data_IF_477073205484
#
_entry.id   IF_477073205484
#
_cell.length_a   1.000
_cell.length_b   1.000
_cell.length_c   1.000
_cell.angle_alpha   90.00
_cell.angle_beta   90.00
_cell.angle_gamma   90.00
#
_symmetry.space_group_name_H-M   'P 1'
#
loop_
_entity.id
_entity.type
_entity.pdbx_description
1 polymer ?
#
# COMPACT_ATOMS: atom_id res chain seq x y z
N UNK A 1 -25.81 -2.67 -1.34
CA UNK A 1 -24.54 -2.84 -0.38
C UNK A 1 -23.90 -3.98 -1.23
N UNK A 2 -22.56 -3.77 -1.09
CA UNK A 2 -21.68 -5.31 -2.02
C UNK A 2 -21.01 -5.98 -0.64
N UNK A 3 -20.46 -6.88 -0.60
CA UNK A 3 -20.15 -7.71 0.30
C UNK A 3 -18.86 -6.82 0.20
N UNK A 4 -17.38 -6.47 -0.59
CA UNK A 4 -16.87 -5.54 -0.65
C UNK A 4 -17.02 -4.05 0.52
N UNK A 5 -18.73 -3.79 0.01
CA UNK A 5 -18.51 -2.97 1.04
C UNK A 5 -18.78 -2.78 2.60
N UNK A 6 -19.35 -4.00 2.54
CA UNK A 6 -19.70 -4.06 4.19
C UNK A 6 -18.16 -4.60 5.24
N UNK A 7 -17.40 -5.27 4.36
CA UNK A 7 -15.53 -5.26 4.55
C UNK A 7 -14.83 -4.52 4.86
N UNK A 8 -15.08 -3.42 4.22
CA UNK A 8 -14.30 -1.90 4.14
C UNK A 8 -14.97 -1.52 5.16
N UNK A 9 -16.68 -1.14 5.38
CA UNK A 9 -17.10 -0.03 6.88
C UNK A 9 -16.66 -1.17 7.46
N UNK A 10 -16.54 -2.34 7.37
CA UNK A 10 -16.64 -3.20 9.30
C UNK A 10 -14.49 -3.41 9.53
N UNK A 11 -13.84 -2.96 8.45
CA UNK A 11 -12.14 -2.93 9.01
C UNK A 11 -11.75 -0.82 9.26
N UNK A 12 -12.71 -0.15 8.41
CA UNK A 12 -12.27 1.16 8.36
C UNK A 12 -13.22 2.12 9.26
N UNK A 13 -14.38 1.90 9.69
CA UNK A 13 -15.40 2.65 10.36
C UNK A 13 -15.71 2.11 12.24
N UNK A 14 -16.02 3.76 12.11
CA UNK A 14 -15.80 3.61 13.79
C UNK A 14 -17.43 2.58 14.62
N UNK A 15 -17.13 1.90 15.65
CA UNK A 15 -18.10 1.29 16.19
C UNK A 15 -18.95 2.08 17.45
N UNK A 16 -20.62 2.23 16.84
CA UNK A 16 -21.30 3.66 17.69
C UNK A 16 -22.02 2.38 18.51
N UNK A 17 -21.55 1.07 19.13
CA UNK A 17 -22.19 0.22 19.63
C UNK A 17 -24.04 -0.34 19.20
N UNK A 18 -24.24 -0.05 18.07
CA UNK A 18 -25.77 -0.33 17.43
C UNK A 18 -25.65 -0.44 15.81
N UNK A 19 -24.06 -0.50 15.47
CA UNK A 19 -23.37 -0.63 13.84
C UNK A 19 -22.17 0.07 13.77
N UNK A 20 -21.75 0.29 12.78
CA UNK A 20 -20.08 0.71 12.53
C UNK A 20 -20.68 1.85 11.00
N UNK A 21 -20.34 2.68 11.12
CA UNK A 21 -20.26 4.31 10.75
C UNK A 21 -18.91 4.47 10.43
N UNK A 22 -18.89 4.98 8.91
CA UNK A 22 -17.73 5.99 8.25
C UNK A 22 -17.97 7.14 8.64
N UNK A 23 -17.29 7.72 9.66
CA UNK A 23 -17.47 9.47 9.99
C UNK A 23 -16.47 10.05 9.20
N UNK A 24 -16.73 11.22 8.70
CA UNK A 24 -15.60 12.48 8.41
C UNK A 24 -13.64 12.24 8.70
N UNK A 25 -13.84 11.79 10.02
CA UNK A 25 -12.80 11.43 10.43
C UNK A 25 -12.14 10.50 9.75
N UNK A 26 -12.64 9.50 10.31
CA UNK A 26 -12.61 7.96 9.32
C UNK A 26 -11.99 8.58 7.37
N UNK A 27 -12.73 9.02 6.70
CA UNK A 27 -12.37 9.04 5.34
C UNK A 27 -11.26 9.87 5.25
N UNK A 28 -11.23 10.93 6.31
CA UNK A 28 -9.91 11.55 6.46
C UNK A 28 -8.62 10.54 6.90
N UNK A 29 -8.72 10.25 7.63
CA UNK A 29 -7.48 9.02 7.57
C UNK A 29 -7.30 7.84 6.78
N UNK A 30 -8.68 7.42 5.88
CA UNK A 30 -8.46 6.96 4.85
C UNK A 30 -7.37 7.75 3.92
N UNK A 31 -8.09 8.87 3.48
CA UNK A 31 -7.49 9.26 2.34
C UNK A 31 -5.71 9.90 2.37
N UNK A 32 -5.74 10.11 3.87
CA UNK A 32 -4.31 10.37 4.33
C UNK A 32 -3.27 9.05 3.79
N UNK A 33 -3.86 8.20 4.62
CA UNK A 33 -2.84 6.50 4.66
C UNK A 33 -2.93 6.20 3.04
N UNK A 34 -3.80 6.59 2.16
CA UNK A 34 -3.64 6.23 0.76
C UNK A 34 -3.13 7.33 -0.08
N UNK A 35 -2.62 8.50 -0.06
CA UNK A 35 -1.77 9.37 -0.26
C UNK A 35 -0.43 9.28 -0.02
N UNK A 36 -0.29 8.60 1.46
CA UNK A 36 1.11 8.52 2.12
C UNK A 36 1.66 6.67 0.68
N UNK A 37 0.68 6.20 0.57
CA UNK A 37 1.11 4.65 0.27
C UNK A 37 0.97 5.07 -1.65
N UNK A 38 0.54 5.75 -2.16
CA UNK A 38 0.57 6.37 -3.07
C UNK A 38 1.80 6.86 -3.30
N UNK A 39 2.35 8.15 -2.54
CA UNK A 39 3.17 9.14 -2.71
C UNK A 39 4.77 7.97 -2.31
N UNK A 40 4.81 6.87 -1.47
CA UNK A 40 5.57 5.92 -1.02
C UNK A 40 6.32 4.62 -2.80
N UNK A 41 4.51 4.33 -2.80
CA UNK A 41 5.03 3.44 -4.04
C UNK A 41 5.52 4.10 -5.42
N UNK A 42 5.49 5.73 -5.66
CA UNK A 42 6.13 6.20 -6.46
C UNK A 42 7.52 6.54 -6.36
N UNK A 43 7.64 6.98 -4.97
CA UNK A 43 8.86 6.80 -3.89
C UNK A 43 9.90 5.38 -4.67
N UNK A 44 9.14 4.23 -4.51
CA UNK A 44 10.06 3.34 -4.54
C UNK A 44 9.95 2.09 -6.17
N UNK A 45 9.45 3.18 -7.24
CA UNK A 45 8.79 3.08 -8.31
C UNK A 45 10.40 2.89 -9.13
N UNK A 46 11.08 1.90 -9.44
CA UNK A 46 12.08 1.49 -10.10
C UNK A 46 13.46 1.09 -9.09
N UNK A 47 13.45 1.05 -7.84
CA UNK A 47 14.24 0.45 -6.87
C UNK A 47 14.07 -1.04 -6.63
N UNK A 48 15.48 -0.92 -6.59
CA UNK A 48 15.74 -2.83 -6.38
C UNK A 48 16.19 -2.67 -5.07
N UNK A 49 14.77 -3.61 -4.11
CA UNK A 49 15.77 -3.82 -2.65
C UNK A 49 16.71 -4.96 -3.00
N UNK A 50 18.13 -5.60 -2.81
CA UNK A 50 18.54 -6.96 -2.75
C UNK A 50 18.55 -7.19 -1.16
N UNK A 51 17.74 -8.41 -0.86
CA UNK A 51 18.15 -8.79 0.53
C UNK A 51 18.58 -10.47 0.44
N UNK A 52 19.73 -10.19 1.36
CA UNK A 52 20.58 -11.77 1.30
C UNK A 52 21.08 -11.59 2.72
N UNK A 53 20.10 -13.45 3.34
CA UNK A 53 20.72 -13.82 4.66
C UNK A 53 19.75 -12.96 5.90
N UNK A 54 18.54 -12.63 5.27
CA UNK A 54 18.08 -11.53 6.18
C UNK A 54 18.56 -9.88 6.31
N UNK A 55 19.58 -9.22 5.51
CA UNK A 55 20.21 -8.12 5.60
C UNK A 55 19.91 -7.56 4.85
N UNK A 56 19.10 -6.20 4.06
CA UNK A 56 18.96 -5.31 3.24
C UNK A 56 20.61 -4.82 2.61
N UNK A 57 21.21 -5.02 1.67
CA UNK A 57 22.79 -4.86 1.54
C UNK A 57 22.36 -3.78 1.11
N UNK A 58 21.53 -3.00 -0.55
CA UNK A 58 22.10 -1.82 -1.24
C UNK A 58 19.87 -1.66 -2.11
N UNK A 59 19.64 -0.53 -2.00
CA UNK A 59 19.01 0.50 -2.75
C UNK A 59 19.47 0.66 -4.08
N UNK A 60 19.40 -0.02 -4.60
CA UNK A 60 19.58 1.01 -6.51
C UNK A 60 18.51 0.91 -7.50
N UNK A 61 18.84 2.08 -8.15
CA UNK A 61 17.69 2.30 -9.31
C UNK A 61 18.10 1.35 -10.33
N UNK A 62 16.77 0.51 -10.86
CA UNK A 62 17.08 0.02 -11.97
C UNK A 62 16.54 0.14 -13.12
N UNK A 63 17.00 0.44 -14.26
CA UNK A 63 16.79 0.84 -15.36
C UNK A 63 15.64 0.20 -16.79
N UNK A 64 15.61 0.55 -17.52
CA UNK A 64 14.00 -0.36 -18.10
C UNK A 64 14.45 -1.00 -18.40
N UNK A 65 15.55 -1.44 -18.68
CA UNK A 65 16.10 -2.83 -19.51
C UNK A 65 16.46 -4.06 -18.36
N UNK A 66 16.85 -3.46 -17.05
CA UNK A 66 17.21 -4.22 -15.81
C UNK A 66 15.72 -4.43 -14.87
N UNK A 67 14.54 -3.76 -15.08
CA UNK A 67 13.57 -4.09 -14.81
C UNK A 67 12.93 -5.14 -15.49
N UNK A 68 12.65 -4.91 -16.63
CA UNK A 68 12.18 -6.36 -17.79
C UNK A 68 13.04 -7.51 -17.66
N UNK A 69 14.12 -7.61 -17.40
CA UNK A 69 15.10 -8.47 -16.97
C UNK A 69 14.98 -9.65 -15.70
N UNK A 70 14.60 -8.86 -14.96
CA UNK A 70 14.76 -9.20 -13.32
C UNK A 70 13.04 -9.32 -13.26
N UNK A 71 12.11 -8.65 -13.68
CA UNK A 71 10.46 -9.22 -13.93
C UNK A 71 10.54 -10.52 -14.69
N UNK A 72 11.40 -10.66 -15.29
CA UNK A 72 11.31 -11.67 -16.51
C UNK A 72 11.88 -13.31 -15.82
N UNK A 73 12.71 -13.03 -14.54
CA UNK A 73 13.69 -14.10 -13.74
C UNK A 73 13.15 -14.23 -12.56
N UNK A 74 12.30 -13.64 -12.03
CA UNK A 74 11.56 -14.00 -10.94
C UNK A 74 9.91 -14.91 -11.32
#
# INVERSE_FOLDING_TARGET
MRESDLAFILANGTDVGRGVIITEHDTANIEREARNLIETAHNLKDKLLVVNRDVAITTFHADRRQHRRLCRAA
#
